data_IF_687719108274
#
_entry.id   IF_687719108274
#
_cell.length_a   1.000
_cell.length_b   1.000
_cell.length_c   1.000
_cell.angle_alpha   90.00
_cell.angle_beta   90.00
_cell.angle_gamma   90.00
#
_symmetry.space_group_name_H-M   'P 1'
#
loop_
_entity.id
_entity.type
_entity.pdbx_description
1 polymer ?
#
# COMPACT_ATOMS: atom_id res chain seq x y z
N UNK A 1 -68.24 -44.53 28.49
CA UNK A 1 -68.65 -43.77 29.62
C UNK A 1 -67.56 -42.72 29.41
N UNK A 2 -67.42 -41.41 29.04
CA UNK A 2 -67.96 -40.65 29.58
C UNK A 2 -66.68 -40.18 31.46
N UNK A 3 -66.05 -39.39 31.30
CA UNK A 3 -65.60 -38.25 32.45
C UNK A 3 -64.78 -37.65 31.45
N UNK A 4 -64.03 -36.52 30.91
CA UNK A 4 -64.68 -35.20 31.44
C UNK A 4 -63.85 -34.77 32.93
N UNK A 5 -63.10 -33.67 32.63
CA UNK A 5 -62.56 -33.03 34.06
C UNK A 5 -61.42 -31.99 33.28
N UNK A 6 -61.90 -30.92 32.12
CA UNK A 6 -61.11 -29.79 33.10
C UNK A 6 -60.04 -28.91 33.50
N UNK A 7 -60.07 -28.05 33.45
CA UNK A 7 -59.12 -26.75 33.24
C UNK A 7 -57.33 -26.67 33.76
N UNK A 8 -56.61 -26.39 33.41
CA UNK A 8 -56.74 -24.58 33.60
C UNK A 8 -55.22 -24.38 33.00
N UNK A 9 -55.14 -23.52 31.68
CA UNK A 9 -55.39 -21.83 31.78
C UNK A 9 -53.82 -21.31 32.57
N UNK A 10 -53.03 -21.30 31.67
CA UNK A 10 -51.60 -20.54 32.47
C UNK A 10 -50.72 -20.03 31.41
N UNK A 11 -51.74 -19.00 30.61
CA UNK A 11 -50.99 -17.32 29.64
C UNK A 11 -49.46 -17.17 30.77
N UNK A 12 -48.50 -17.79 30.18
CA UNK A 12 -47.28 -17.32 30.38
C UNK A 12 -46.46 -16.22 29.90
N UNK A 13 -47.18 -14.92 30.32
CA UNK A 13 -46.52 -12.86 30.18
C UNK A 13 -45.16 -13.62 30.08
N UNK A 14 -44.25 -13.51 29.01
CA UNK A 14 -42.94 -13.05 29.31
C UNK A 14 -43.05 -11.63 29.23
N UNK A 15 -41.82 -11.42 30.98
CA UNK A 15 -41.43 -9.66 30.69
C UNK A 15 -40.13 -9.50 29.49
N UNK A 16 -40.63 -8.65 28.70
CA UNK A 16 -39.52 -8.41 28.12
C UNK A 16 -38.95 -7.74 28.46
N UNK A 17 -37.47 -8.21 29.32
CA UNK A 17 -36.67 -7.38 29.36
C UNK A 17 -35.67 -6.25 28.59
N UNK A 18 -36.26 -5.20 28.41
CA UNK A 18 -35.66 -4.39 27.53
C UNK A 18 -34.16 -4.04 28.44
N UNK A 19 -33.07 -4.97 28.08
CA UNK A 19 -31.30 -4.81 28.65
C UNK A 19 -30.96 -3.48 27.21
N UNK A 20 -31.12 -2.00 27.94
CA UNK A 20 -30.47 -1.23 27.35
C UNK A 20 -29.36 -1.31 27.82
N UNK A 21 -28.68 -2.05 26.88
CA UNK A 21 -26.89 -2.39 26.85
C UNK A 21 -26.06 -0.47 27.14
N UNK A 22 -26.28 -0.14 28.32
CA UNK A 22 -25.19 1.13 28.36
C UNK A 22 -23.79 0.59 28.03
N UNK A 23 -23.55 1.41 26.77
CA UNK A 23 -22.23 1.24 25.98
C UNK A 23 -21.58 1.64 27.37
N UNK A 24 -20.36 1.74 27.71
CA UNK A 24 -19.50 2.14 29.29
C UNK A 24 -18.33 3.63 28.15
N UNK A 25 -18.51 4.34 28.96
CA UNK A 25 -18.13 5.52 28.62
C UNK A 25 -16.15 5.17 28.25
N UNK A 26 -16.12 4.70 27.65
CA UNK A 26 -14.26 4.87 27.82
C UNK A 26 -13.96 6.19 27.97
N UNK A 27 -12.72 5.88 29.12
CA UNK A 27 -11.98 7.06 29.23
C UNK A 27 -11.73 7.50 28.19
N UNK A 28 -11.55 8.89 28.14
CA UNK A 28 -10.95 9.76 27.40
C UNK A 28 -9.43 9.48 27.10
N UNK A 29 -9.55 8.65 25.68
CA UNK A 29 -7.66 8.80 25.41
C UNK A 29 -6.78 9.69 25.41
N UNK A 30 -5.96 9.79 26.06
CA UNK A 30 -4.83 11.03 26.43
C UNK A 30 -4.13 10.51 25.13
N UNK A 31 -4.33 11.58 24.16
CA UNK A 31 -3.31 11.65 22.80
C UNK A 31 -1.83 11.96 23.64
N UNK A 32 -1.09 11.31 24.46
CA UNK A 32 -0.07 11.44 23.61
C UNK A 32 0.50 11.02 22.70
N UNK A 33 0.13 12.02 21.18
CA UNK A 33 0.42 11.90 19.93
C UNK A 33 1.89 11.71 20.17
N UNK A 34 2.69 11.06 19.41
CA UNK A 34 4.16 11.17 19.69
C UNK A 34 4.58 12.26 18.64
N UNK A 35 5.27 13.18 19.05
CA UNK A 35 6.06 14.20 18.31
C UNK A 35 6.86 13.49 17.32
N UNK A 36 6.42 13.30 15.86
CA UNK A 36 6.91 12.90 14.40
C UNK A 36 8.42 13.25 15.03
N UNK A 37 9.17 14.11 15.42
CA UNK A 37 10.67 14.01 15.65
C UNK A 37 11.25 13.30 16.63
N UNK A 38 10.44 12.25 17.37
CA UNK A 38 10.71 11.49 18.36
C UNK A 38 10.46 9.72 18.14
N UNK A 39 10.22 9.67 16.48
CA UNK A 39 10.01 8.71 15.21
C UNK A 39 11.80 8.04 15.49
N UNK A 40 12.03 6.41 15.81
CA UNK A 40 13.51 6.47 16.41
C UNK A 40 13.93 6.17 14.73
N UNK A 41 15.20 6.66 14.26
CA UNK A 41 15.99 6.02 12.93
C UNK A 41 15.91 4.62 13.04
N UNK A 42 15.15 4.09 12.83
CA UNK A 42 14.70 2.69 12.81
C UNK A 42 15.40 2.15 11.33
N UNK A 43 16.44 1.37 11.25
CA UNK A 43 16.66 0.99 9.93
C UNK A 43 15.65 -0.12 9.26
N UNK A 44 14.60 -0.44 9.92
CA UNK A 44 13.41 -0.38 9.45
C UNK A 44 12.60 0.25 8.44
N UNK A 45 12.97 1.83 8.63
CA UNK A 45 12.38 2.71 7.73
C UNK A 45 12.42 2.79 6.82
N UNK A 46 12.05 3.28 5.58
CA UNK A 46 12.05 3.38 4.21
C UNK A 46 12.55 4.63 4.32
N UNK A 47 13.87 4.72 3.42
CA UNK A 47 14.65 5.65 2.95
C UNK A 47 14.29 6.01 1.38
N UNK A 48 14.48 7.21 1.26
CA UNK A 48 14.67 7.93 -0.21
C UNK A 48 15.59 7.91 -0.37
N UNK A 49 16.02 7.87 -2.43
CA UNK A 49 17.31 7.77 -3.03
C UNK A 49 16.76 9.18 -4.49
N UNK A 50 17.54 9.68 -4.96
CA UNK A 50 17.47 10.85 -5.90
C UNK A 50 18.60 10.22 -6.86
N UNK A 51 18.32 9.60 -8.03
CA UNK A 51 19.30 8.90 -8.70
C UNK A 51 19.26 9.61 -10.42
N UNK A 52 20.23 10.37 -10.58
CA UNK A 52 20.41 10.64 -11.97
C UNK A 52 21.28 10.41 -12.99
N UNK A 53 20.82 10.08 -14.21
CA UNK A 53 21.62 9.99 -15.71
C UNK A 53 21.76 10.90 -16.53
N UNK A 54 22.51 11.64 -16.86
CA UNK A 54 22.65 12.86 -17.67
C UNK A 54 21.22 14.27 -17.60
N UNK A 55 19.94 13.88 -18.04
CA UNK A 55 19.23 14.88 -18.35
C UNK A 55 18.18 14.04 -17.40
N UNK A 56 17.77 13.09 -16.92
CA UNK A 56 17.05 12.00 -16.58
C UNK A 56 17.39 12.06 -14.96
N UNK A 57 16.23 11.58 -14.34
CA UNK A 57 15.94 11.90 -13.06
C UNK A 57 14.92 10.73 -12.66
N UNK A 58 15.36 10.49 -11.48
CA UNK A 58 14.02 9.39 -10.72
C UNK A 58 14.24 9.52 -9.25
N UNK A 59 13.50 9.70 -8.12
CA UNK A 59 13.03 9.32 -7.03
C UNK A 59 12.94 7.86 -6.79
N UNK A 60 13.37 7.37 -5.80
CA UNK A 60 13.08 6.08 -5.14
C UNK A 60 13.04 5.96 -3.82
N UNK A 61 12.12 5.22 -3.50
CA UNK A 61 11.74 4.73 -2.10
C UNK A 61 11.77 3.49 -1.71
N UNK A 62 12.46 3.11 -1.10
CA UNK A 62 12.68 1.75 -0.73
C UNK A 62 12.83 1.52 0.74
N UNK A 63 13.09 -0.02 1.30
CA UNK A 63 13.43 -0.16 2.77
C UNK A 63 14.94 -0.55 2.64
N UNK A 64 15.28 -1.59 1.72
CA UNK A 64 16.68 -2.21 1.52
C UNK A 64 17.31 -1.61 0.00
N UNK A 65 18.91 -1.32 -0.11
CA UNK A 65 19.51 -0.90 -1.56
C UNK A 65 19.50 -2.43 -2.16
N UNK A 66 19.69 -3.50 -1.91
CA UNK A 66 20.01 -4.97 -2.21
C UNK A 66 19.00 -4.71 -3.79
N UNK A 67 19.50 -5.37 -4.36
CA UNK A 67 18.68 -5.79 -5.53
C UNK A 67 18.52 -4.36 -6.59
N UNK A 68 17.67 -3.35 -6.43
CA UNK A 68 17.05 -2.74 -7.14
C UNK A 68 18.06 -1.84 -7.35
N UNK A 69 19.16 -1.17 -6.15
CA UNK A 69 20.02 -0.24 -6.98
C UNK A 69 21.24 -0.71 -7.81
N UNK A 70 21.46 -1.91 -7.34
CA UNK A 70 22.67 -2.58 -8.71
C UNK A 70 22.28 -2.83 -9.71
N UNK A 71 20.85 -2.65 -10.02
CA UNK A 71 20.05 -2.97 -11.11
C UNK A 71 19.95 -1.84 -11.96
N UNK A 72 20.09 -0.49 -11.09
CA UNK A 72 19.81 0.66 -12.14
C UNK A 72 21.27 1.44 -12.17
N UNK A 73 22.03 0.96 -10.96
CA UNK A 73 23.06 2.01 -11.28
C UNK A 73 24.43 1.32 -12.07
N UNK A 74 24.14 -0.21 -12.42
CA UNK A 74 24.30 -0.98 -13.67
C UNK A 74 24.27 -0.26 -15.13
N UNK A 75 23.07 0.30 -14.94
CA UNK A 75 23.07 1.24 -16.19
C UNK A 75 23.45 2.61 -16.36
N UNK A 76 24.19 3.10 -15.36
CA UNK A 76 24.88 4.19 -15.72
C UNK A 76 24.30 5.17 -14.78
N UNK A 77 23.20 5.07 -13.94
CA UNK A 77 22.82 5.85 -13.21
C UNK A 77 23.31 6.16 -12.04
N UNK A 78 23.39 7.34 -11.31
CA UNK A 78 23.94 7.51 -9.85
C UNK A 78 22.85 7.61 -8.76
N UNK A 79 23.01 7.03 -8.33
CA UNK A 79 21.99 6.96 -6.99
C UNK A 79 22.50 7.87 -5.62
N UNK A 80 21.90 8.63 -4.75
CA UNK A 80 22.25 9.36 -3.49
C UNK A 80 21.44 8.93 -2.49
N UNK A 81 21.11 8.96 -1.02
CA UNK A 81 19.97 9.48 -0.11
C UNK A 81 20.04 10.83 -0.27
N UNK A 82 18.49 11.14 -0.19
CA UNK A 82 17.95 12.48 -0.64
C UNK A 82 16.02 12.19 -0.72
N UNK A 83 16.07 13.08 -0.55
CA UNK A 83 14.29 13.56 -0.71
C UNK A 83 14.15 14.49 -2.12
N UNK A 84 12.99 14.87 -2.64
CA UNK A 84 12.87 15.15 -4.07
C UNK A 84 11.11 15.34 -3.94
N UNK A 85 10.54 16.92 -4.02
CA UNK A 85 9.65 16.74 -4.49
C UNK A 85 8.96 15.70 -5.58
N UNK A 86 7.65 15.00 -5.20
CA UNK A 86 7.10 13.69 -6.30
C UNK A 86 6.07 14.44 -6.97
N UNK A 87 5.45 14.58 -7.85
CA UNK A 87 4.29 15.66 -8.25
C UNK A 87 3.37 14.69 -8.27
N UNK A 88 2.12 15.29 -7.97
CA UNK A 88 0.95 14.27 -8.15
C UNK A 88 0.98 13.55 -9.52
N UNK A 89 0.75 12.23 -9.63
CA UNK A 89 0.43 11.55 -10.85
C UNK A 89 1.62 11.34 -11.38
N UNK A 90 3.13 11.26 -11.05
CA UNK A 90 4.08 10.76 -11.63
C UNK A 90 3.82 9.22 -11.90
N UNK A 91 4.68 9.16 -12.98
CA UNK A 91 4.62 7.83 -13.68
C UNK A 91 5.38 6.93 -12.41
N UNK A 92 5.45 5.91 -12.51
CA UNK A 92 6.09 5.61 -11.32
C UNK A 92 5.75 3.39 -11.56
N UNK A 93 6.40 2.85 -10.69
CA UNK A 93 6.53 2.11 -10.67
C UNK A 93 6.29 1.18 -9.06
N UNK A 94 5.70 -0.20 -8.41
CA UNK A 94 5.94 -0.42 -7.30
C UNK A 94 5.90 -2.17 -7.19
N UNK A 95 7.29 -2.06 -6.11
CA UNK A 95 7.21 -3.50 -6.22
C UNK A 95 7.71 -4.49 -5.02
N UNK A 96 6.50 -5.57 -4.18
CA UNK A 96 7.01 -5.80 -2.88
C UNK A 96 7.48 -7.29 -3.04
N UNK A 97 8.99 -7.71 -1.99
CA UNK A 97 9.01 -8.90 -2.06
C UNK A 97 8.46 -9.39 -1.45
N UNK A 98 8.20 -11.02 -2.21
CA UNK A 98 6.68 -12.01 -2.05
C UNK A 98 7.10 -12.51 0.10
N UNK A 99 8.45 -12.20 0.33
CA UNK A 99 8.91 -13.10 1.74
C UNK A 99 8.93 -11.74 3.26
N UNK A 100 9.29 -10.65 2.40
CA UNK A 100 9.26 -9.51 3.53
C UNK A 100 8.63 -8.13 3.31
N UNK A 101 8.07 -7.61 4.01
CA UNK A 101 7.29 -6.33 4.07
C UNK A 101 8.56 -4.85 3.99
N UNK A 102 8.43 -4.67 2.62
CA UNK A 102 9.24 -3.45 1.82
C UNK A 102 8.79 -3.14 0.86
N UNK A 103 8.01 -2.10 0.50
CA UNK A 103 8.14 -1.65 -1.01
C UNK A 103 8.86 -0.84 -1.08
N UNK A 104 9.01 -1.11 -2.85
CA UNK A 104 9.83 -0.69 -3.29
C UNK A 104 9.45 0.34 -4.62
N UNK A 105 9.58 1.45 -4.44
CA UNK A 105 8.54 2.72 -5.63
C UNK A 105 9.78 3.43 -6.19
N UNK A 106 9.49 3.95 -7.60
CA UNK A 106 10.80 3.87 -8.25
C UNK A 106 10.19 4.96 -9.07
N UNK A 107 9.76 6.33 -9.05
CA UNK A 107 9.33 7.67 -9.64
C UNK A 107 9.74 8.24 -10.79
N UNK A 108 9.54 8.08 -11.89
CA UNK A 108 9.89 9.28 -13.09
C UNK A 108 9.96 10.71 -12.86
N UNK A 109 10.95 11.36 -12.73
CA UNK A 109 10.75 12.43 -12.34
C UNK A 109 10.97 13.61 -13.73
N UNK A 110 12.16 13.18 -14.58
CA UNK A 110 12.36 13.90 -15.70
C UNK A 110 13.24 13.14 -16.80
N UNK A 111 13.36 13.35 -18.12
CA UNK A 111 13.57 12.57 -19.19
C UNK A 111 12.74 12.02 -20.08
N UNK A 112 13.30 10.93 -21.29
CA UNK A 112 12.70 10.99 -22.11
C UNK A 112 12.47 9.13 -21.88
N UNK A 113 11.54 8.63 -22.60
CA UNK A 113 11.43 7.16 -21.90
C UNK A 113 10.99 6.48 -21.15
N UNK A 114 10.29 7.23 -19.93
CA UNK A 114 10.54 7.33 -18.76
C UNK A 114 9.48 5.51 -18.63
N UNK A 115 8.56 5.36 -19.56
CA UNK A 115 7.30 4.13 -19.43
C UNK A 115 8.79 3.18 -19.71
N UNK A 116 9.11 3.25 -20.69
CA UNK A 116 10.28 1.95 -21.44
C UNK A 116 10.96 1.59 -20.38
N UNK A 117 11.52 2.13 -19.70
CA UNK A 117 12.43 1.99 -18.66
C UNK A 117 12.54 1.63 -17.42
N UNK A 118 11.48 2.52 -16.95
CA UNK A 118 10.51 1.82 -16.06
C UNK A 118 9.79 0.33 -16.09
N UNK A 119 9.13 0.19 -17.32
CA UNK A 119 8.72 -1.51 -17.29
C UNK A 119 9.86 -2.39 -17.18
N UNK A 120 10.70 -2.04 -17.79
CA UNK A 120 12.32 -2.62 -17.87
C UNK A 120 12.40 -2.85 -16.37
N UNK A 121 12.79 -1.99 -15.82
CA UNK A 121 13.20 -2.45 -14.29
C UNK A 121 11.84 -3.18 -13.54
N UNK A 122 10.67 -2.66 -13.46
CA UNK A 122 9.64 -3.53 -13.04
C UNK A 122 10.06 -4.91 -13.43
N UNK A 123 9.95 -5.62 -14.53
CA UNK A 123 9.75 -6.71 -15.40
C UNK A 123 11.22 -7.61 -14.94
N UNK A 124 12.52 -7.03 -14.74
CA UNK A 124 13.46 -7.34 -14.23
C UNK A 124 13.66 -7.68 -12.86
N UNK A 125 12.92 -7.25 -11.92
CA UNK A 125 12.66 -6.90 -10.76
C UNK A 125 11.80 -8.22 -10.42
N UNK A 126 10.57 -8.02 -11.25
CA UNK A 126 9.71 -9.66 -10.94
C UNK A 126 10.28 -10.28 -11.47
N UNK A 127 11.28 -10.55 -12.63
CA UNK A 127 11.68 -12.43 -13.15
C UNK A 127 12.62 -12.87 -12.04
N UNK A 128 13.90 -11.41 -11.61
CA UNK A 128 14.85 -12.26 -11.24
C UNK A 128 15.07 -12.47 -9.10
N UNK A 129 13.94 -11.33 -8.99
CA UNK A 129 13.96 -11.55 -7.30
C UNK A 129 12.52 -11.80 -6.55
N UNK A 130 11.63 -12.62 -7.59
CA UNK A 130 10.28 -12.71 -7.36
C UNK A 130 9.11 -11.84 -6.55
N UNK A 131 9.39 -10.67 -7.36
CA UNK A 131 8.90 -9.74 -6.76
C UNK A 131 7.60 -9.29 -7.05
N UNK A 132 6.44 -9.18 -6.92
CA UNK A 132 5.23 -8.57 -7.24
C UNK A 132 5.28 -7.04 -7.20
N UNK A 133 4.91 -6.74 -8.69
CA UNK A 133 5.13 -5.43 -9.41
C UNK A 133 3.87 -5.39 -10.17
N UNK A 134 3.02 -3.61 -9.62
CA UNK A 134 2.51 -2.63 -9.92
C UNK A 134 2.95 -1.50 -10.68
N UNK A 135 1.99 -1.34 -12.07
CA UNK A 135 2.95 -0.13 -12.18
C UNK A 135 1.50 1.06 -12.03
N UNK A 136 2.18 1.95 -11.79
CA UNK A 136 0.99 3.69 -11.09
C UNK A 136 1.28 4.51 -12.65
N UNK A 137 0.33 3.91 -13.69
CA UNK A 137 0.44 4.81 -14.88
C UNK A 137 -1.26 5.55 -14.34
N UNK A 138 -1.24 6.93 -14.06
CA UNK A 138 -2.59 7.52 -13.97
C UNK A 138 -3.11 7.36 -15.76
N UNK A 139 -2.35 7.25 -16.46
CA UNK A 139 -2.95 7.55 -17.87
C UNK A 139 -3.28 6.12 -18.51
N UNK A 140 -2.82 5.07 -18.08
CA UNK A 140 -3.23 3.31 -18.37
C UNK A 140 -4.60 3.16 -18.29
N UNK A 141 -5.68 3.64 -17.63
CA UNK A 141 -6.91 3.57 -17.57
C UNK A 141 -7.59 3.69 -18.42
N UNK A 142 -7.26 4.86 -19.17
CA UNK A 142 -8.03 5.39 -20.39
C UNK A 142 -8.09 4.16 -21.89
N UNK A 143 -7.34 3.26 -21.90
CA UNK A 143 -6.74 2.38 -22.84
C UNK A 143 -7.35 0.89 -23.01
N UNK A 144 -8.13 0.51 -22.46
CA UNK A 144 -8.42 -0.79 -22.29
C UNK A 144 -10.05 -0.82 -22.45
N UNK A 145 -11.00 0.31 -22.86
CA UNK A 145 -12.36 0.00 -23.66
C UNK A 145 -12.20 0.55 -25.05
N UNK A 146 -11.64 -0.67 -25.85
CA UNK A 146 -12.45 -0.64 -27.25
C UNK A 146 -11.77 -1.83 -27.82
N UNK A 147 -12.00 -2.80 -27.11
CA UNK A 147 -12.04 -3.89 -28.28
C UNK A 147 -13.23 -4.31 -29.09
N UNK A 148 -13.30 -3.81 -30.38
CA UNK A 148 -14.29 -4.59 -30.97
C UNK A 148 -14.95 -6.14 -30.92
N UNK A 149 -16.24 -6.62 -29.98
CA UNK A 149 -16.45 -7.99 -30.57
C UNK A 149 -16.51 -8.83 -31.85
N UNK A 150 -15.97 -9.58 -32.24
CA UNK A 150 -16.13 -10.03 -33.36
C UNK A 150 -17.22 -11.03 -33.81
#
# INVERSE_FOLDING_TARGET
MKLLKMLIGTFLILPIFSVHAQVPSLPPIKQNSPNLGDLPNDPTQQKNWVCNQEDQRIAVAAKEEKGWKELIEKQGWQCREGNTDIPDQTLSFSCEPEQTLGILTVYWLNGSNGQQQLSQWRDKLAAQQGMVCTINNVQLFDTQENIPNP
#
